data_IF_433744730810
#
_entry.id   IF_433744730810
#
_cell.length_a   1.000
_cell.length_b   1.000
_cell.length_c   1.000
_cell.angle_alpha   90.00
_cell.angle_beta   90.00
_cell.angle_gamma   90.00
#
_symmetry.space_group_name_H-M   'P 1'
#
loop_
_entity.id
_entity.type
_entity.pdbx_description
1 polymer ?
#
# COMPACT_ATOMS: atom_id res chain seq x y z
N UNK A 1 -1.76 -18.48 16.93
CA UNK A 1 -2.53 -17.00 15.71
C UNK A 1 -1.23 -16.30 15.81
N UNK A 2 -1.09 -15.33 14.51
CA UNK A 2 -0.21 -13.92 14.42
C UNK A 2 -1.16 -12.76 13.94
N UNK A 3 -0.75 -11.88 13.92
CA UNK A 3 -1.17 -10.42 13.77
C UNK A 3 -1.15 -9.98 11.90
N UNK A 4 -2.13 -10.02 11.29
CA UNK A 4 -2.10 -9.42 9.45
C UNK A 4 -2.65 -8.17 9.71
N UNK A 5 -1.86 -8.07 8.71
CA UNK A 5 -2.16 -6.37 8.14
C UNK A 5 -2.41 -6.66 6.88
N UNK A 6 -3.93 -5.92 6.42
CA UNK A 6 -4.23 -5.90 4.85
C UNK A 6 -3.64 -4.88 4.24
N UNK A 7 -2.12 -4.44 3.21
CA UNK A 7 -1.99 -3.49 2.55
C UNK A 7 -2.57 -3.46 1.05
N UNK A 8 -3.21 -2.77 0.35
CA UNK A 8 -3.92 -2.71 -0.86
C UNK A 8 -4.48 -1.27 -0.77
N UNK A 9 -5.19 -1.53 -1.98
CA UNK A 9 -6.42 -0.32 -2.54
C UNK A 9 -7.34 -0.33 -1.43
N UNK A 10 -7.75 0.94 -0.82
CA UNK A 10 -9.22 0.88 0.07
C UNK A 10 -10.42 0.40 -1.33
N UNK A 11 -11.40 0.61 -0.14
CA UNK A 11 -12.51 0.61 -1.06
C UNK A 11 -13.11 1.79 -1.72
N UNK A 12 -12.44 2.36 -2.78
CA UNK A 12 -12.80 3.49 -2.77
C UNK A 12 -12.51 3.17 -4.97
N UNK A 13 -12.92 4.50 -5.18
CA UNK A 13 -12.61 4.69 -6.99
C UNK A 13 -11.01 4.78 -7.41
N UNK A 14 -10.76 4.02 -8.01
CA UNK A 14 -9.24 4.26 -8.55
C UNK A 14 -9.17 5.32 -9.85
N UNK A 15 -8.08 6.27 -9.84
CA UNK A 15 -7.76 7.35 -10.18
C UNK A 15 -7.30 6.64 -11.74
N UNK A 16 -7.45 7.18 -12.92
CA UNK A 16 -7.36 6.76 -14.25
C UNK A 16 -5.58 7.60 -14.41
N UNK A 17 -4.39 6.80 -14.14
CA UNK A 17 -3.24 7.25 -15.03
C UNK A 17 -2.64 5.63 -15.20
N UNK A 18 -0.91 6.09 -15.12
CA UNK A 18 -0.22 5.48 -15.76
C UNK A 18 0.29 4.26 -14.47
N UNK A 19 0.48 2.94 -14.98
CA UNK A 19 0.30 1.69 -13.86
C UNK A 19 1.54 2.32 -12.71
N UNK A 20 2.65 3.05 -13.09
CA UNK A 20 3.54 3.22 -12.14
C UNK A 20 3.34 3.81 -11.40
N UNK A 21 2.88 5.32 -11.64
CA UNK A 21 2.11 6.74 -10.83
C UNK A 21 1.19 5.92 -9.79
N UNK A 22 0.12 4.91 -10.44
CA UNK A 22 -0.85 4.73 -9.53
C UNK A 22 -0.47 4.06 -8.43
N UNK A 23 0.50 2.95 -8.50
CA UNK A 23 1.89 2.16 -7.36
C UNK A 23 1.71 3.20 -6.68
N UNK A 24 2.47 4.15 -6.90
CA UNK A 24 3.25 4.86 -5.83
C UNK A 24 2.32 5.55 -4.97
N UNK A 25 0.90 6.16 -5.59
CA UNK A 25 -0.25 6.75 -5.26
C UNK A 25 -0.48 6.16 -4.44
N UNK A 26 -0.93 4.92 -4.68
CA UNK A 26 -1.37 3.72 -3.48
C UNK A 26 -0.53 3.25 -2.61
N UNK A 27 0.84 3.37 -2.34
CA UNK A 27 1.98 2.31 -1.76
C UNK A 27 2.01 1.20 -2.10
N UNK A 28 1.60 1.20 -3.60
CA UNK A 28 1.83 -0.75 -3.96
C UNK A 28 3.63 -0.80 -4.39
N UNK A 29 4.25 0.28 -4.18
CA UNK A 29 5.88 0.18 -4.88
C UNK A 29 6.38 -0.66 -3.00
N UNK A 30 7.82 -0.69 -3.58
CA UNK A 30 8.75 -1.26 -2.63
C UNK A 30 8.87 -0.45 -1.22
N UNK A 31 8.64 0.64 -0.87
CA UNK A 31 8.58 1.83 -0.02
C UNK A 31 7.34 1.98 0.41
N UNK A 32 6.71 2.18 -0.52
CA UNK A 32 4.87 2.49 0.49
C UNK A 32 4.69 0.91 0.79
N UNK A 33 5.02 -0.16 0.89
CA UNK A 33 5.07 -1.41 1.39
C UNK A 33 5.86 -1.91 2.48
N UNK A 34 6.98 -1.39 2.08
CA UNK A 34 8.37 -0.96 3.78
C UNK A 34 7.55 -0.23 5.09
N UNK A 35 7.00 0.84 4.54
CA UNK A 35 6.98 1.80 5.74
C UNK A 35 5.82 1.31 6.29
N UNK A 36 4.33 0.35 6.37
CA UNK A 36 3.63 0.41 6.79
C UNK A 36 4.12 -1.13 7.81
N UNK A 37 4.81 -1.68 7.13
CA UNK A 37 5.64 -3.02 7.88
C UNK A 37 6.38 -2.57 8.61
N UNK A 38 7.41 -1.23 9.04
CA UNK A 38 8.14 -0.92 9.65
C UNK A 38 7.05 -0.04 10.97
N UNK A 39 5.83 1.03 10.90
CA UNK A 39 4.79 0.85 11.28
C UNK A 39 4.40 -0.34 12.28
N UNK A 40 4.26 -1.50 11.44
CA UNK A 40 3.35 -2.45 12.31
C UNK A 40 4.43 -3.30 13.40
N UNK A 41 5.80 -2.41 13.08
CA UNK A 41 6.69 -3.50 14.49
C UNK A 41 6.68 -2.39 15.44
N UNK A 42 6.33 -0.86 15.07
CA UNK A 42 6.46 -0.51 16.74
C UNK A 42 4.98 -0.82 17.49
#
# INVERSE_FOLDING_TARGET
>A
PARLIRHGIRDEYSLIAPPTHLYKHYRLDAAGIEAPALEALG
#
